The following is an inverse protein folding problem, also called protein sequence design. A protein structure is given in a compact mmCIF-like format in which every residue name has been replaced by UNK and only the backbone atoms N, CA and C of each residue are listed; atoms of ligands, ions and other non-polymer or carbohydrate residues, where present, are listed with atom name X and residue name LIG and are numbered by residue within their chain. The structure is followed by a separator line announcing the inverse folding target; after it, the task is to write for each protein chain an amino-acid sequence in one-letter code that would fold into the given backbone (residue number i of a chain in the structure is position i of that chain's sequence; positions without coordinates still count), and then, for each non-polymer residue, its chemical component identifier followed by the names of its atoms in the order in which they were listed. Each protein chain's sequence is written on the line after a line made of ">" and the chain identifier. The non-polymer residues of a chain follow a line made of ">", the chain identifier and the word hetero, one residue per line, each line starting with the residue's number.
data_IF_937841093244
#
_entry.id   IF_937841093244
#
_cell.length_a   1.000
_cell.length_b   1.000
_cell.length_c   1.000
_cell.angle_alpha   90.00
_cell.angle_beta   90.00
_cell.angle_gamma   90.00
#
_symmetry.space_group_name_H-M   'P 1'
#
loop_
_entity.id
_entity.type
_entity.pdbx_description
1 polymer ?
#
# COMPACT_ATOMS: atom_id res chain seq x y z
N UNK A 1 18.42 -9.17 35.17
CA UNK A 1 17.29 -9.77 35.24
C UNK A 1 17.16 -8.85 37.27
N UNK A 2 16.87 -8.58 36.79
CA UNK A 2 16.36 -7.89 38.49
C UNK A 2 14.87 -8.43 39.07
N UNK A 3 14.72 -9.30 39.65
CA UNK A 3 13.73 -9.94 40.47
C UNK A 3 13.16 -9.10 41.35
N UNK A 4 12.01 -8.51 40.45
CA UNK A 4 11.33 -7.38 41.47
C UNK A 4 11.07 -7.53 42.67
N UNK A 5 11.42 -7.04 43.60
CA UNK A 5 11.16 -6.79 45.45
C UNK A 5 9.34 -5.98 44.75
N UNK A 6 8.82 -5.91 43.94
CA UNK A 6 7.10 -6.22 44.05
C UNK A 6 6.81 -6.89 45.13
N UNK A 7 6.75 -8.22 45.22
CA UNK A 7 5.56 -8.72 45.79
C UNK A 7 5.61 -8.76 47.70
N UNK A 8 6.66 -7.99 48.31
CA UNK A 8 6.93 -8.05 49.51
C UNK A 8 6.04 -6.66 49.94
N UNK A 9 5.84 -5.31 49.02
CA UNK A 9 6.20 -3.92 49.37
C UNK A 9 4.22 -3.62 48.93
N UNK A 10 4.11 -4.67 48.07
CA UNK A 10 2.38 -4.70 47.99
C UNK A 10 1.62 -5.40 48.80
N UNK A 11 2.14 -6.40 49.36
CA UNK A 11 1.79 -7.51 50.61
C UNK A 11 1.66 -6.79 51.75
N UNK A 12 2.40 -5.98 51.91
CA UNK A 12 2.25 -4.91 53.40
C UNK A 12 1.60 -3.89 53.47
N UNK A 13 0.78 -3.64 52.12
CA UNK A 13 -0.14 -2.16 51.64
C UNK A 13 -1.67 -2.86 51.74
N UNK A 14 -1.73 -4.06 51.96
CA UNK A 14 -2.61 -5.02 51.32
C UNK A 14 -3.27 -5.48 52.81
N UNK A 15 -3.14 -4.55 53.83
CA UNK A 15 -4.21 -5.36 55.05
C UNK A 15 -5.32 -5.40 55.07
N UNK A 16 -6.30 -6.26 55.40
CA UNK A 16 -7.64 -6.46 55.07
C UNK A 16 -8.58 -5.08 56.19
N UNK A 17 -8.36 -4.59 56.66
CA UNK A 17 -8.76 -3.09 57.17
C UNK A 17 -8.92 -1.87 56.93
N UNK A 18 -8.18 -1.42 55.24
CA UNK A 18 -8.00 -0.18 54.90
C UNK A 18 -9.40 0.30 54.19
N UNK A 19 -10.39 1.69 55.00
CA UNK A 19 -11.61 2.60 54.78
C UNK A 19 -11.66 2.50 53.51
N UNK A 20 -10.30 2.75 52.55
CA UNK A 20 -9.70 3.31 51.25
C UNK A 20 -10.35 1.78 50.41
N UNK A 21 -10.20 0.90 50.75
CA UNK A 21 -10.21 -0.51 49.95
C UNK A 21 -11.95 -0.99 50.20
N UNK A 22 -12.57 -0.74 51.48
CA UNK A 22 -14.37 -0.61 51.49
C UNK A 22 -15.16 -0.02 50.63
N UNK A 23 -14.16 1.67 51.09
CA UNK A 23 -14.80 2.71 49.71
C UNK A 23 -14.60 2.32 48.31
N UNK A 24 -13.80 1.94 47.89
CA UNK A 24 -13.57 1.11 46.37
C UNK A 24 -14.37 0.46 46.03
N UNK A 25 -14.51 -0.58 46.65
CA UNK A 25 -15.68 -1.86 46.89
C UNK A 25 -17.14 -1.41 46.75
N UNK A 26 -17.37 -0.15 47.64
CA UNK A 26 -18.98 0.09 47.56
C UNK A 26 -19.12 1.03 46.31
N UNK A 27 -18.06 1.73 45.68
CA UNK A 27 -17.99 2.66 44.59
C UNK A 27 -18.04 2.21 43.47
N UNK A 28 -17.12 1.00 43.20
CA UNK A 28 -16.72 -0.07 41.97
C UNK A 28 -17.80 -1.18 41.75
N UNK A 29 -17.92 -1.81 42.87
CA UNK A 29 -18.46 -3.09 43.08
C UNK A 29 -17.03 -4.36 42.99
N UNK A 30 -15.60 -3.68 43.09
CA UNK A 30 -14.33 -4.26 42.52
C UNK A 30 -13.83 -5.08 44.24
N UNK A 31 -13.73 -6.04 44.11
CA UNK A 31 -12.73 -6.78 45.11
C UNK A 31 -11.50 -7.54 45.07
N UNK A 32 -10.33 -6.83 45.21
CA UNK A 32 -9.23 -7.16 45.21
C UNK A 32 -9.26 -8.79 44.75
N UNK A 33 -8.36 -9.46 44.36
CA UNK A 33 -8.03 -11.09 43.97
C UNK A 33 -6.51 -11.08 43.66
N UNK A 34 -5.41 -11.00 44.57
CA UNK A 34 -4.28 -10.54 44.10
C UNK A 34 -4.08 -11.99 43.79
N UNK A 35 -4.01 -13.15 43.77
CA UNK A 35 -3.56 -14.30 43.31
C UNK A 35 -4.22 -14.51 41.83
N UNK A 36 -5.46 -14.21 41.42
CA UNK A 36 -5.63 -13.88 40.30
C UNK A 36 -5.45 -12.73 39.07
N UNK A 37 -5.00 -11.38 39.64
CA UNK A 37 -4.13 -10.31 39.40
C UNK A 37 -2.46 -10.78 39.50
N UNK A 38 -2.03 -11.81 39.38
CA UNK A 38 -0.33 -11.96 39.70
C UNK A 38 -0.62 -13.39 38.16
N UNK A 39 -1.57 -13.66 37.79
CA UNK A 39 -1.62 -14.64 37.10
C UNK A 39 -2.44 -13.78 35.44
N UNK A 40 -2.95 -13.02 35.49
CA UNK A 40 -3.28 -11.71 34.36
C UNK A 40 -2.03 -11.13 33.68
N UNK A 41 -1.94 -11.52 32.22
CA UNK A 41 -1.05 -10.58 31.86
C UNK A 41 -1.09 -9.00 32.11
N UNK A 42 -0.16 -8.72 32.43
CA UNK A 42 0.10 -7.27 32.97
C UNK A 42 0.58 -6.52 31.66
N UNK A 43 0.48 -5.04 31.65
CA UNK A 43 1.15 -4.28 30.32
C UNK A 43 2.14 -4.22 30.02
N UNK A 44 3.42 -5.38 30.65
CA UNK A 44 4.40 -5.48 30.51
C UNK A 44 4.69 -6.45 29.59
N UNK A 45 3.40 -7.48 29.50
CA UNK A 45 3.47 -8.96 28.81
C UNK A 45 2.68 -8.18 27.37
N UNK A 46 2.72 -7.27 27.00
CA UNK A 46 2.06 -6.82 25.86
C UNK A 46 3.25 -6.24 24.76
N UNK A 47 3.64 -6.81 24.06
CA UNK A 47 4.65 -5.91 22.85
C UNK A 47 4.20 -4.37 22.89
N UNK A 48 5.28 -3.35 23.59
CA UNK A 48 4.97 -2.21 22.99
C UNK A 48 4.57 -1.69 21.79
N UNK A 49 5.24 -1.96 20.80
CA UNK A 49 4.80 -2.05 19.13
C UNK A 49 3.56 -2.71 18.45
N UNK A 50 2.98 -2.48 18.18
CA UNK A 50 1.61 -3.34 17.42
C UNK A 50 3.00 -3.80 16.34
N UNK A 51 2.33 -5.22 16.13
CA UNK A 51 2.82 -5.86 15.11
C UNK A 51 2.32 -5.65 13.66
N UNK A 52 2.84 -5.03 12.22
CA UNK A 52 2.66 -5.04 11.74
C UNK A 52 1.56 -5.71 10.90
N UNK A 53 0.24 -5.22 10.26
CA UNK A 53 -1.21 -5.83 10.13
C UNK A 53 -1.45 -6.05 8.51
N UNK A 54 -0.21 -5.50 7.75
CA UNK A 54 0.26 -6.33 5.91
C UNK A 54 0.85 -7.33 5.66
N UNK A 55 0.14 -8.23 4.89
CA UNK A 55 0.36 -9.45 4.76
C UNK A 55 1.39 -9.39 3.45
N UNK A 56 2.07 -10.20 2.90
CA UNK A 56 3.06 -10.46 2.11
C UNK A 56 2.82 -9.84 0.72
N UNK A 57 1.30 -9.68 0.37
CA UNK A 57 0.30 -8.73 -0.95
C UNK A 57 1.48 -7.54 -0.53
N UNK A 58 1.80 -6.79 0.04
CA UNK A 58 2.18 -5.34 0.11
C UNK A 58 3.61 -5.61 0.11
N UNK A 59 4.36 -6.86 0.17
CA UNK A 59 5.55 -6.55 -0.41
C UNK A 59 5.95 -6.53 -2.17
N UNK A 60 4.93 -7.62 -2.77
CA UNK A 60 4.71 -7.68 -3.93
C UNK A 60 4.49 -6.61 -5.07
N UNK A 61 3.42 -6.25 -4.39
CA UNK A 61 2.75 -5.02 -4.77
C UNK A 61 3.56 -3.59 -4.97
N UNK A 62 4.30 -3.34 -3.65
CA UNK A 62 5.94 -2.29 -3.77
C UNK A 62 6.59 -2.80 -4.92
N UNK A 63 6.97 -4.37 -4.94
CA UNK A 63 8.00 -4.43 -6.34
C UNK A 63 7.44 -4.08 -7.73
N UNK A 64 6.28 -4.86 -7.83
CA UNK A 64 5.39 -4.81 -8.95
C UNK A 64 4.77 -3.40 -9.10
N UNK A 65 4.85 -2.67 -8.25
CA UNK A 65 4.54 -0.98 -8.40
C UNK A 65 5.92 -0.35 -9.11
N UNK A 66 6.78 -0.41 -8.17
CA UNK A 66 7.85 0.15 -8.57
C UNK A 66 8.62 -0.24 -9.72
N UNK A 67 8.34 -1.63 -10.11
CA UNK A 67 9.08 -2.19 -11.08
C UNK A 67 8.44 -1.62 -12.69
N UNK A 68 6.87 -1.49 -12.47
CA UNK A 68 5.83 -0.61 -13.34
C UNK A 68 6.13 0.57 -13.54
N UNK A 69 6.53 1.71 -12.64
CA UNK A 69 7.09 3.18 -12.74
C UNK A 69 8.21 3.23 -12.86
N UNK A 70 9.00 2.04 -13.09
CA UNK A 70 10.49 2.02 -13.37
C UNK A 70 10.79 1.80 -14.83
N UNK A 71 10.38 1.03 -15.91
CA UNK A 71 9.87 0.38 -16.83
C UNK A 71 9.25 1.60 -17.93
N UNK A 72 8.40 2.22 -17.09
CA UNK A 72 7.42 2.97 -17.97
C UNK A 72 8.32 4.44 -18.27
N UNK A 73 9.02 5.24 -16.73
CA UNK A 73 9.54 6.35 -16.83
C UNK A 73 10.97 5.70 -17.98
N UNK A 74 11.88 5.05 -17.85
CA UNK A 74 12.85 4.51 -18.94
C UNK A 74 11.96 4.35 -20.20
N UNK A 75 11.54 4.07 -20.72
CA UNK A 75 10.66 3.79 -21.88
C UNK A 75 9.63 5.16 -22.55
N UNK A 76 9.37 6.19 -21.05
CA UNK A 76 9.04 6.96 -21.68
C UNK A 76 10.52 8.29 -22.13
N UNK A 77 11.59 8.50 -21.26
CA UNK A 77 12.83 8.54 -22.06
C UNK A 77 13.34 7.99 -23.37
N UNK A 78 12.95 6.76 -23.11
CA UNK A 78 13.76 6.66 -24.76
C UNK A 78 12.33 6.82 -25.69
N UNK A 79 11.54 7.12 -25.34
CA UNK A 79 10.39 7.16 -26.24
C UNK A 79 10.82 8.52 -26.76
N UNK A 80 11.20 10.05 -25.93
CA UNK A 80 10.65 11.13 -26.35
C UNK A 80 12.23 11.63 -26.39
N UNK A 81 13.45 11.49 -26.17
CA UNK A 81 14.74 11.84 -26.51
C UNK A 81 15.58 10.61 -27.28
N UNK A 82 15.14 9.10 -27.41
CA UNK A 82 15.52 8.22 -27.95
C UNK A 82 15.95 8.34 -28.92
N UNK A 83 17.43 7.55 -29.74
CA UNK A 83 17.23 7.45 -31.36
C UNK A 83 16.50 6.30 -31.91
N UNK A 84 16.93 5.79 -33.11
CA UNK A 84 15.90 4.50 -33.62
C UNK A 84 15.95 3.56 -33.12
N UNK A 85 17.19 3.48 -32.83
CA UNK A 85 18.17 1.79 -31.85
C UNK A 85 17.68 1.86 -30.41
N UNK A 86 16.95 2.80 -29.65
CA UNK A 86 15.91 2.99 -28.23
C UNK A 86 14.96 2.72 -28.57
N UNK A 87 14.17 2.54 -29.55
CA UNK A 87 12.82 2.17 -29.88
C UNK A 87 12.47 0.86 -29.07
N UNK A 88 13.54 -0.02 -29.29
CA UNK A 88 13.34 -1.47 -28.79
C UNK A 88 13.12 -1.24 -27.06
N UNK A 89 13.93 -0.48 -26.74
CA UNK A 89 13.99 0.12 -25.26
C UNK A 89 12.80 0.29 -24.89
N UNK A 90 12.14 1.26 -25.56
CA UNK A 90 10.79 2.01 -25.38
C UNK A 90 9.77 0.82 -25.47
N UNK A 91 9.85 0.02 -26.68
CA UNK A 91 8.93 -0.76 -26.91
C UNK A 91 8.79 -2.18 -25.09
N UNK A 92 9.79 -2.60 -25.24
CA UNK A 92 10.15 -3.24 -24.19
C UNK A 92 9.33 -2.99 -22.83
N UNK A 93 9.91 -1.52 -22.58
CA UNK A 93 9.92 -0.97 -21.74
C UNK A 93 8.09 -0.62 -20.98
N UNK A 94 7.54 -0.03 -22.57
CA UNK A 94 5.51 -0.02 -21.80
C UNK A 94 5.35 -1.59 -21.84
N UNK A 95 5.44 -2.49 -22.60
CA UNK A 95 4.94 -3.78 -22.08
C UNK A 95 5.54 -4.46 -20.76
N UNK A 96 6.40 -4.04 -20.45
CA UNK A 96 6.76 -4.17 -19.20
C UNK A 96 6.36 -3.66 -17.86
N UNK A 97 6.05 -2.63 -18.11
CA UNK A 97 5.25 -2.00 -17.67
C UNK A 97 3.75 -2.27 -17.34
N UNK A 98 3.33 -2.40 -18.26
CA UNK A 98 1.82 -2.99 -18.16
C UNK A 98 2.04 -4.64 -17.56
N UNK A 99 2.72 -4.75 -18.17
CA UNK A 99 3.17 -6.70 -17.43
C UNK A 99 3.23 -6.75 -16.10
N UNK A 100 4.27 -5.64 -14.92
CA UNK A 100 4.03 -5.98 -14.31
C UNK A 100 2.97 -5.23 -12.83
N UNK A 101 2.32 -4.22 -14.12
CA UNK A 101 1.07 -3.69 -13.11
C UNK A 101 0.08 -4.18 -13.20
N UNK A 102 -0.43 -5.24 -13.91
CA UNK A 102 -1.57 -6.06 -13.81
C UNK A 102 -1.84 -6.73 -12.63
N UNK A 103 -0.53 -7.55 -12.13
CA UNK A 103 -0.43 -8.32 -10.73
C UNK A 103 -1.10 -7.25 -9.42
N UNK A 104 -0.85 -5.89 -9.60
CA UNK A 104 -0.77 -4.72 -8.59
C UNK A 104 -2.63 -4.35 -7.90
N UNK A 105 -3.27 -4.23 -8.83
CA UNK A 105 -5.03 -3.85 -8.48
C UNK A 105 -5.34 -5.56 -7.70
N UNK A 106 -4.94 -6.66 -8.35
CA UNK A 106 -5.89 -7.53 -7.45
C UNK A 106 -4.92 -8.01 -6.04
N UNK A 107 -3.82 -7.73 -5.96
CA UNK A 107 -2.95 -7.49 -4.80
C UNK A 107 -3.70 -7.10 -4.26
N UNK A 108 -3.25 -5.25 -3.99
CA UNK A 108 -4.53 -4.71 -3.70
C UNK A 108 -5.94 -5.04 -2.80
N UNK A 109 -6.57 -5.50 -3.94
CA UNK A 109 -8.07 -5.81 -3.53
C UNK A 109 -8.02 -7.40 -2.50
N UNK A 110 -7.55 -8.23 -3.06
CA UNK A 110 -6.87 -9.15 -1.25
C UNK A 110 -6.40 -8.24 -0.10
N UNK A 111 -5.54 -8.04 -0.36
CA UNK A 111 -5.16 -7.17 0.89
C UNK A 111 -6.03 -6.61 1.63
N UNK A 112 -7.24 -5.90 1.03
CA UNK A 112 -8.41 -4.92 1.71
C UNK A 112 -9.15 -6.05 2.78
N UNK A 113 -8.81 -7.55 2.73
CA UNK A 113 -9.85 -8.15 3.42
C UNK A 113 -11.55 -8.14 2.65
N UNK A 114 -12.25 -6.83 2.46
CA UNK A 114 -13.56 -6.95 2.31
C UNK A 114 -13.89 -6.73 0.81
N UNK A 115 -13.10 -7.42 0.04
CA UNK A 115 -12.88 -6.66 -1.60
C UNK A 115 -14.27 -6.15 -2.21
N UNK A 116 -15.57 -6.46 -1.84
CA UNK A 116 -17.00 -5.86 -2.38
C UNK A 116 -17.11 -4.84 -1.91
N UNK A 117 -16.10 -4.17 -1.23
CA UNK A 117 -16.07 -2.45 -1.09
C UNK A 117 -15.13 -2.16 -1.78
N UNK A 118 -14.28 -2.29 -2.22
CA UNK A 118 -13.35 -1.54 -3.35
C UNK A 118 -13.69 -0.25 -3.81
N UNK A 119 -15.00 -0.34 -5.30
CA UNK A 119 -15.68 0.43 -5.47
C UNK A 119 -16.07 1.65 -4.52
N UNK A 120 -16.13 1.49 -3.40
CA UNK A 120 -16.78 2.62 -2.47
C UNK A 120 -15.53 3.12 -1.95
N UNK A 121 -14.00 2.69 -2.04
CA UNK A 121 -12.98 3.45 -1.96
C UNK A 121 -12.46 3.95 -3.19
N UNK A 122 -13.22 4.19 -4.43
CA UNK A 122 -12.68 5.04 -5.76
C UNK A 122 -14.15 5.55 -5.77
N UNK A 123 -14.78 5.82 -4.77
CA UNK A 123 -15.87 7.45 -4.85
C UNK A 123 -15.55 8.64 -4.37
N UNK A 124 -13.73 8.31 -3.44
CA UNK A 124 -14.07 8.97 -2.46
C UNK A 124 -12.23 9.78 -2.47
N UNK A 125 -12.18 10.98 -2.92
CA UNK A 125 -10.47 11.34 -2.73
C UNK A 125 -10.39 12.18 -1.52
N UNK A 126 -9.64 11.41 -1.10
CA UNK A 126 -9.09 12.20 0.39
C UNK A 126 -7.60 12.54 -0.01
N UNK A 127 -6.71 13.58 -0.20
CA UNK A 127 -5.75 14.39 -0.34
C UNK A 127 -5.01 13.38 1.11
N UNK A 128 -5.47 14.17 2.21
CA UNK A 128 -4.92 14.02 3.61
C UNK A 128 -4.33 12.37 3.65
N UNK A 129 -4.75 11.39 2.71
CA UNK A 129 -4.83 9.81 3.37
C UNK A 129 -4.40 9.90 2.05
N UNK A 130 -2.91 8.77 2.26
CA UNK A 130 -1.69 8.09 1.36
C UNK A 130 -2.18 7.14 0.51
N UNK A 131 -2.93 6.15 1.38
CA UNK A 131 -3.96 5.21 0.63
C UNK A 131 -4.83 5.33 -0.23
N UNK A 132 -5.63 6.67 -0.13
CA UNK A 132 -7.10 7.03 -1.27
C UNK A 132 -5.99 7.42 -1.77
N UNK A 133 -5.00 8.43 -1.79
CA UNK A 133 -4.33 8.96 -3.46
C UNK A 133 -3.71 8.25 -4.07
N UNK A 134 -2.86 7.30 -3.51
CA UNK A 134 -2.68 5.91 -4.23
C UNK A 134 -3.11 5.60 -4.52
N UNK A 135 -4.22 4.87 -4.54
CA UNK A 135 -5.15 3.85 -4.66
C UNK A 135 -5.72 4.67 -6.36
N UNK A 136 -6.21 6.35 -6.36
CA UNK A 136 -5.97 7.14 -7.49
C UNK A 136 -5.09 7.41 -8.59
N UNK A 137 -3.70 7.31 -8.12
CA UNK A 137 -2.35 7.37 -8.90
C UNK A 137 -2.03 5.75 -9.26
N UNK A 138 -2.62 4.76 -9.08
CA UNK A 138 -2.66 3.34 -9.51
C UNK A 138 -3.87 3.57 -10.44
N UNK A 139 -4.68 3.86 -10.63
CA UNK A 139 -5.99 3.95 -11.24
C UNK A 139 -5.73 5.08 -12.77
N UNK A 140 -5.21 5.85 -12.29
CA UNK A 140 -4.57 6.94 -13.54
C UNK A 140 -3.38 6.57 -14.24
N UNK A 141 -2.70 6.31 -13.23
CA UNK A 141 -1.36 5.54 -13.83
C UNK A 141 -1.69 4.30 -15.42
N UNK A 142 -2.66 3.24 -14.53
CA UNK A 142 -2.93 1.76 -14.96
C UNK A 142 -3.66 2.54 -16.56
N UNK A 143 -4.28 3.59 -16.57
CA UNK A 143 -5.09 4.38 -17.39
C UNK A 143 -3.66 4.48 -18.79
N UNK A 144 -3.10 5.24 -18.05
CA UNK A 144 -2.41 5.79 -19.13
C UNK A 144 -0.95 4.91 -19.59
N UNK A 145 -0.20 3.80 -18.46
CA UNK A 145 0.29 2.88 -19.09
C UNK A 145 -0.68 1.74 -20.29
N UNK A 146 -1.44 0.99 -19.65
CA UNK A 146 -2.34 0.43 -20.98
C UNK A 146 -2.60 1.15 -22.08
N UNK A 147 -3.04 2.46 -22.50
CA UNK A 147 -3.18 3.10 -23.38
C UNK A 147 -2.09 3.44 -24.19
N UNK A 148 -0.50 3.11 -23.73
CA UNK A 148 0.19 3.64 -24.10
C UNK A 148 0.89 2.17 -24.49
N UNK A 149 0.78 1.16 -24.25
CA UNK A 149 1.02 0.11 -24.40
C UNK A 149 0.01 -0.83 -25.87
N UNK A 150 -0.93 -0.31 -25.62
CA UNK A 150 -2.15 -0.46 -26.96
C UNK A 150 -1.25 0.24 -28.08
N UNK A 151 -1.17 0.93 -27.75
CA UNK A 151 -0.61 2.21 -29.15
C UNK A 151 0.39 1.56 -29.24
N UNK A 152 1.39 1.40 -28.63
CA UNK A 152 2.47 0.17 -29.38
C UNK A 152 2.18 -1.11 -30.04
N UNK A 153 1.06 -1.55 -29.37
CA UNK A 153 0.74 -3.13 -29.89
C UNK A 153 -0.21 -3.24 -31.71
N UNK A 154 -0.68 -1.86 -30.95
CA UNK A 154 -1.02 -1.06 -32.89
C UNK A 154 -0.32 -0.70 -33.95
N UNK A 155 0.63 -0.58 -33.17
CA UNK A 155 2.13 -0.20 -34.13
C UNK A 155 2.91 -1.47 -34.45
N UNK A 156 3.20 -2.20 -33.67
CA UNK A 156 3.81 -3.56 -33.84
C UNK A 156 3.01 -4.32 -34.15
N UNK A 157 1.40 -4.08 -34.71
CA UNK A 157 0.84 -5.05 -35.57
C UNK A 157 0.04 -5.89 -35.23
N UNK A 158 -0.06 -6.14 -33.55
CA UNK A 158 -0.53 -7.69 -32.74
C UNK A 158 -2.06 -7.02 -32.57
N UNK A 159 -2.37 -6.03 -32.97
CA UNK A 159 -3.80 -5.69 -32.50
C UNK A 159 -4.95 -6.07 -34.06
N UNK A 160 -4.14 -6.52 -35.08
CA UNK A 160 -5.02 -6.76 -35.65
C UNK A 160 -5.01 -5.30 -37.05
N UNK A 161 -6.00 -5.85 -38.05
CA UNK A 161 -6.25 -4.70 -39.47
C UNK A 161 -7.42 -3.87 -39.04
N UNK A 162 -8.34 -3.74 -37.60
CA UNK A 162 -9.21 -2.93 -37.68
C UNK A 162 -9.35 -1.84 -37.37
N UNK A 163 -10.38 -0.94 -37.40
CA UNK A 163 -10.16 0.30 -37.50
C UNK A 163 -9.77 1.14 -36.38
N UNK A 164 -9.93 0.17 -35.07
CA UNK A 164 -9.80 1.22 -33.72
C UNK A 164 -8.11 0.47 -33.38
N UNK A 165 -7.45 -0.28 -34.22
CA UNK A 165 -5.75 -0.23 -34.03
C UNK A 165 -5.08 0.95 -34.77
N UNK A 166 -5.92 1.57 -36.14
CA UNK A 166 -5.56 2.29 -36.86
C UNK A 166 -5.35 3.76 -36.02
N UNK A 167 -6.82 4.23 -35.33
CA UNK A 167 -7.15 5.15 -34.90
C UNK A 167 -6.18 5.36 -33.87
N UNK A 168 -5.86 4.34 -32.92
CA UNK A 168 -4.51 4.11 -31.65
C UNK A 168 -3.24 4.24 -32.24
N UNK A 169 -3.19 3.77 -33.26
CA UNK A 169 -1.74 4.15 -33.78
C UNK A 169 -1.49 5.58 -34.01
N UNK A 170 -2.00 6.35 -34.92
CA UNK A 170 -2.53 7.65 -34.84
C UNK A 170 -2.69 8.51 -33.54
N UNK A 171 -2.83 8.25 -32.92
CA UNK A 171 -2.74 8.92 -31.25
C UNK A 171 -1.31 9.38 -31.48
N UNK A 172 -1.19 10.96 -31.13
CA UNK A 172 0.27 11.08 -30.28
C UNK A 172 0.83 10.67 -29.00
N UNK A 173 1.73 8.95 -29.30
CA UNK A 173 1.81 8.56 -27.93
C UNK A 173 2.73 9.95 -27.07
N UNK A 174 3.88 10.47 -27.81
CA UNK A 174 4.21 11.68 -26.94
C UNK A 174 3.47 12.66 -25.89
N UNK A 175 2.50 12.35 -26.51
CA UNK A 175 1.29 13.55 -25.13
C UNK A 175 0.85 12.81 -23.96
N UNK A 176 0.73 11.58 -24.40
CA UNK A 176 0.40 10.59 -23.42
C UNK A 176 1.59 9.88 -22.15
N UNK A 177 2.47 9.68 -22.88
CA UNK A 177 3.72 9.60 -22.13
C UNK A 177 4.34 10.43 -21.03
N UNK A 178 4.05 11.48 -21.48
CA UNK A 178 4.25 12.99 -20.35
C UNK A 178 3.22 12.66 -18.76
N UNK A 179 1.85 12.95 -19.25
CA UNK A 179 1.11 12.50 -17.88
C UNK A 179 1.30 11.18 -17.29
N UNK A 180 1.64 9.98 -18.21
CA UNK A 180 2.14 8.94 -17.56
C UNK A 180 3.07 8.85 -16.80
N UNK A 181 4.66 9.28 -17.38
CA UNK A 181 5.69 9.32 -16.54
C UNK A 181 5.48 10.14 -15.32
N UNK A 182 4.66 11.40 -14.94
CA UNK A 182 4.54 11.96 -13.74
C UNK A 182 3.75 11.30 -13.09
N UNK A 183 2.93 10.33 -13.45
CA UNK A 183 1.98 9.49 -12.69
C UNK A 183 3.15 7.85 -11.89
N UNK A 184 3.55 7.74 -13.28
CA UNK A 184 4.76 6.98 -12.72
C UNK A 184 5.72 6.68 -11.58
N UNK A 185 6.38 8.21 -11.52
CA UNK A 185 7.10 8.72 -10.59
C UNK A 185 6.21 8.99 -9.32
N UNK A 186 5.28 9.84 -9.46
CA UNK A 186 3.88 9.90 -8.60
C UNK A 186 3.89 8.17 -7.86
N UNK A 187 3.79 7.54 -8.53
CA UNK A 187 3.28 5.69 -7.81
C UNK A 187 4.36 4.91 -7.61
N UNK A 188 5.84 5.47 -7.91
CA UNK A 188 7.10 4.92 -7.53
C UNK A 188 7.83 5.55 -6.36
N UNK A 189 7.35 7.20 -5.89
CA UNK A 189 7.69 7.54 -4.63
C UNK A 189 6.65 7.29 -3.59
N UNK A 190 4.95 7.36 -3.79
CA UNK A 190 4.31 7.78 -2.40
C UNK A 190 4.29 6.28 -1.91
N UNK A 191 4.96 4.85 -2.67
CA UNK A 191 5.09 3.76 -1.35
C UNK A 191 6.43 3.72 -0.54
N UNK A 192 7.01 4.65 -1.19
CA UNK A 192 8.00 5.19 0.22
C UNK A 192 7.43 5.99 1.41
N UNK A 193 6.54 7.21 1.04
CA UNK A 193 5.61 7.80 1.71
C UNK A 193 4.84 6.79 2.90
N UNK A 194 3.95 6.25 2.25
CA UNK A 194 3.56 4.73 3.25
C UNK A 194 4.30 4.23 4.02
N UNK A 195 5.65 3.89 3.84
CA UNK A 195 6.72 3.30 4.81
C UNK A 195 7.08 4.51 5.70
N UNK A 196 7.32 5.58 5.66
CA UNK A 196 7.67 6.76 6.54
C UNK A 196 6.49 7.34 7.23
N UNK A 197 4.61 7.08 6.97
CA UNK A 197 3.81 7.74 8.03
C UNK A 197 3.54 6.26 9.07
#
# INVERSE_FOLDING_TARGET
>A
MQETQLPQVIQKRLSPSNVVERLATLTTGYTPDPERELEEASYYDFPVLKAPTWHWEITWYFFFGGLAAGCYVIASIASLFGSREDRAVARAGYYLSLLSLLPCPPLLIKDLGRPERFLHMLRIFKVKSPMSMGTWGLISFSFFSGITAAIQAARDGMLGRWWGARLLAALPQRLLVLPGTVLGVFLGGYTGVLLTA
#
